data_IF_851871346435
#
_entry.id   IF_851871346435
#
_cell.length_a   1.000
_cell.length_b   1.000
_cell.length_c   1.000
_cell.angle_alpha   90.00
_cell.angle_beta   90.00
_cell.angle_gamma   90.00
#
_symmetry.space_group_name_H-M   'P 1'
#
loop_
_entity.id
_entity.type
_entity.pdbx_description
1 polymer ?
#
# COMPACT_ATOMS: atom_id res chain seq x y z
N UNK A 1 -16.76 6.57 7.56
CA UNK A 1 -15.68 6.25 6.71
C UNK A 1 -16.22 6.98 5.25
N UNK A 2 -15.31 7.69 4.41
CA UNK A 2 -16.02 8.33 3.15
C UNK A 2 -14.82 7.95 2.20
N UNK A 3 -13.79 8.25 2.53
CA UNK A 3 -12.49 8.14 1.80
C UNK A 3 -10.95 6.99 2.28
N UNK A 4 -11.18 6.18 2.01
CA UNK A 4 -10.12 4.96 2.23
C UNK A 4 -8.94 4.77 1.60
N UNK A 5 -7.37 5.02 1.87
CA UNK A 5 -6.44 4.89 1.34
C UNK A 5 -5.92 3.16 1.87
N UNK A 6 -5.69 2.08 0.08
CA UNK A 6 -5.81 0.95 0.45
C UNK A 6 -4.02 0.87 0.14
N UNK A 7 -3.45 0.54 0.71
CA UNK A 7 -1.74 -0.23 0.73
C UNK A 7 -1.57 -1.45 0.24
N UNK A 8 -0.90 -2.32 -0.76
CA UNK A 8 -0.40 -3.24 -0.74
C UNK A 8 1.27 -3.38 -1.49
N UNK A 9 1.68 -3.95 -1.06
CA UNK A 9 3.33 -4.42 -1.17
C UNK A 9 3.37 -5.16 -2.12
N UNK A 10 4.83 -5.22 -2.78
CA UNK A 10 5.02 -6.31 -3.69
C UNK A 10 5.11 -8.19 -3.60
N UNK A 11 5.35 -8.08 -1.97
CA UNK A 11 5.17 -9.79 -1.49
C UNK A 11 3.60 -10.18 -2.10
N UNK A 12 2.48 -9.16 -1.41
CA UNK A 12 1.36 -9.64 -2.20
C UNK A 12 0.58 -9.72 -3.21
N UNK A 13 1.49 -9.14 -4.47
CA UNK A 13 1.39 -8.88 -5.63
C UNK A 13 1.92 -9.44 -6.85
N UNK A 14 3.16 -10.48 -6.15
CA UNK A 14 4.08 -11.38 -7.05
C UNK A 14 4.32 -12.72 -6.29
N UNK A 15 4.12 -14.17 -7.20
CA UNK A 15 4.78 -14.90 -7.07
C UNK A 15 6.15 -15.33 -6.75
N UNK A 16 6.42 -15.82 -5.43
CA UNK A 16 8.47 -15.83 -5.65
C UNK A 16 9.29 -14.59 -6.57
N UNK A 17 8.73 -13.92 -6.56
CA UNK A 17 8.89 -12.19 -6.57
C UNK A 17 9.24 -12.44 -7.99
N UNK A 18 8.66 -13.63 -9.23
CA UNK A 18 9.17 -13.63 -10.34
C UNK A 18 7.81 -13.56 -11.42
N UNK A 19 6.42 -13.54 -10.66
CA UNK A 19 5.17 -13.29 -11.56
C UNK A 19 4.32 -12.02 -10.64
N UNK A 20 3.17 -11.91 -11.46
CA UNK A 20 2.63 -10.85 -10.84
C UNK A 20 1.45 -12.46 -10.02
N UNK A 21 0.91 -11.98 -9.33
CA UNK A 21 0.42 -13.30 -8.44
C UNK A 21 -1.45 -13.00 -8.76
N UNK A 22 -1.95 -13.10 -9.81
CA UNK A 22 -2.73 -13.06 -10.27
C UNK A 22 -4.42 -12.78 -9.49
N UNK A 23 -4.39 -13.86 -8.41
CA UNK A 23 -5.65 -15.13 -8.03
C UNK A 23 -5.59 -13.59 -6.81
N UNK A 24 -4.56 -13.49 -6.29
CA UNK A 24 -4.36 -11.94 -5.14
C UNK A 24 -4.69 -10.88 -5.59
N UNK A 25 -4.19 -10.55 -7.01
CA UNK A 25 -4.84 -9.23 -7.04
C UNK A 25 -6.33 -9.13 -7.72
N UNK A 26 -6.76 -10.42 -8.05
CA UNK A 26 -8.37 -10.63 -8.06
C UNK A 26 -9.06 -10.32 -6.86
N UNK A 27 -8.95 -11.11 -5.54
CA UNK A 27 -9.20 -10.97 -4.60
C UNK A 27 -9.13 -9.38 -4.11
N UNK A 28 -8.04 -8.57 -4.27
CA UNK A 28 -7.83 -7.46 -3.92
C UNK A 28 -9.07 -6.88 -4.57
N UNK A 29 -9.27 -6.48 -6.19
CA UNK A 29 -10.04 -6.06 -6.67
C UNK A 29 -11.17 -6.03 -6.52
N UNK A 30 -11.88 -7.22 -5.88
CA UNK A 30 -13.09 -7.59 -6.02
C UNK A 30 -13.42 -6.76 -4.57
N UNK A 31 -12.51 -7.10 -3.34
CA UNK A 31 -12.49 -6.11 -2.09
C UNK A 31 -12.83 -4.58 -2.42
N UNK A 32 -12.04 -4.18 -3.31
CA UNK A 32 -12.34 -2.72 -3.67
C UNK A 32 -13.43 -2.73 -4.89
N UNK A 33 -13.93 -3.17 -5.03
CA UNK A 33 -14.95 -3.24 -5.99
C UNK A 33 -16.21 -3.09 -4.86
N UNK A 34 -16.02 -4.33 -3.96
CA UNK A 34 -17.31 -4.28 -2.75
C UNK A 34 -17.12 -2.59 -2.52
N UNK A 35 -16.42 -2.04 -1.72
CA UNK A 35 -15.65 -1.06 -0.49
C UNK A 35 -16.78 -0.01 -1.77
N UNK A 36 -16.51 -0.01 -2.96
CA UNK A 36 -17.09 1.31 -4.02
C UNK A 36 -18.45 1.20 -4.08
N UNK A 37 -18.62 -0.22 -4.99
CA UNK A 37 -19.90 -0.35 -5.10
C UNK A 37 -21.01 -0.25 -3.87
N UNK A 38 -20.88 -1.38 -3.43
CA UNK A 38 -21.66 -1.64 -1.86
C UNK A 38 -21.50 -0.66 -1.01
N UNK A 39 -20.67 0.12 -0.25
CA UNK A 39 -20.35 1.09 0.60
C UNK A 39 -19.73 2.29 0.22
N UNK A 40 -20.21 2.60 -1.25
CA UNK A 40 -19.88 3.75 -1.73
C UNK A 40 -18.80 4.70 -1.02
N UNK A 41 -17.59 3.79 -1.01
CA UNK A 41 -16.31 4.55 -0.42
C UNK A 41 -15.67 4.91 -1.48
N UNK A 42 -15.22 6.19 -1.12
CA UNK A 42 -13.82 6.87 -2.18
C UNK A 42 -13.04 6.05 -1.91
N UNK A 43 -12.20 4.70 -2.40
CA UNK A 43 -11.32 4.19 -2.50
C UNK A 43 -10.23 4.59 -3.24
N UNK A 44 -8.79 4.79 -2.59
CA UNK A 44 -7.53 5.03 -3.63
C UNK A 44 -6.44 3.47 -3.70
N UNK A 45 -6.13 3.24 -3.58
CA UNK A 45 -5.27 1.92 -3.80
C UNK A 45 -3.74 2.64 -4.11
N UNK A 46 -2.96 2.39 -3.45
CA UNK A 46 -1.37 2.78 -3.73
C UNK A 46 -0.65 1.58 -3.63
N UNK A 47 -0.17 1.00 -4.87
CA UNK A 47 0.22 -0.41 -4.96
C UNK A 47 1.82 -0.36 -5.22
N UNK A 48 2.37 -1.36 -4.73
CA UNK A 48 3.62 -1.44 -5.62
C UNK A 48 4.17 -2.48 -6.75
N UNK A 49 4.65 -3.32 -6.44
CA UNK A 49 4.60 -4.41 -7.66
C UNK A 49 5.18 -3.95 -9.20
N UNK A 50 5.60 -3.09 -9.61
CA UNK A 50 6.24 -2.61 -10.85
C UNK A 50 7.82 -3.01 -11.21
N UNK A 51 8.74 -3.20 -10.37
CA UNK A 51 9.74 -3.46 -10.83
C UNK A 51 9.28 -5.15 -10.73
N UNK A 52 8.17 -5.51 -10.15
CA UNK A 52 8.32 -7.39 -10.02
C UNK A 52 7.69 -7.52 -11.35
N UNK A 53 6.94 -6.64 -11.42
CA UNK A 53 6.07 -7.07 -12.91
C UNK A 53 7.08 -7.10 -14.27
N UNK A 54 8.06 -6.15 -14.01
CA UNK A 54 9.10 -5.76 -15.14
C UNK A 54 10.08 -6.66 -15.28
N UNK A 55 10.32 -7.28 -14.10
CA UNK A 55 11.40 -8.89 -13.67
C UNK A 55 10.38 -10.14 -14.57
N UNK A 56 9.16 -10.29 -14.46
CA UNK A 56 8.52 -10.96 -15.39
C UNK A 56 8.87 -10.77 -16.94
N UNK A 57 9.33 -9.57 -17.70
CA UNK A 57 9.40 -9.19 -19.19
C UNK A 57 11.37 -9.47 -18.98
N UNK A 58 12.08 -8.72 -18.11
CA UNK A 58 13.48 -8.49 -18.38
C UNK A 58 13.67 -9.15 -16.99
N UNK A 59 14.85 -9.75 -17.20
CA UNK A 59 15.63 -9.96 -15.72
C UNK A 59 16.96 -9.48 -15.42
N UNK A 60 17.36 -8.70 -14.95
CA UNK A 60 17.69 -7.61 -15.13
C UNK A 60 18.33 -8.01 -13.23
N UNK A 61 19.72 -7.76 -12.75
CA UNK A 61 20.16 -7.60 -11.51
C UNK A 61 19.24 -5.95 -10.99
N UNK A 62 18.49 -6.18 -9.93
CA UNK A 62 17.51 -5.28 -9.22
C UNK A 62 18.60 -4.66 -8.10
N UNK A 63 20.04 -5.28 -7.71
CA UNK A 63 20.98 -4.30 -6.79
C UNK A 63 21.73 -3.09 -7.68
N UNK A 64 20.99 -2.82 -9.21
CA UNK A 64 21.92 -1.77 -9.74
C UNK A 64 20.41 -0.92 -10.13
N UNK A 65 20.67 0.73 -9.25
CA UNK A 65 19.49 1.41 -9.27
C UNK A 65 19.00 1.07 -10.92
N UNK A 66 19.74 1.97 -11.54
CA UNK A 66 19.15 2.15 -12.95
C UNK A 66 18.59 0.89 -13.39
N UNK A 67 18.85 -0.50 -12.98
CA UNK A 67 17.70 -1.86 -13.56
C UNK A 67 16.71 -1.88 -12.97
N UNK A 68 16.71 -1.03 -12.24
CA UNK A 68 15.76 -1.19 -11.43
C UNK A 68 14.37 -0.59 -11.52
N UNK A 69 15.02 0.80 -12.24
CA UNK A 69 14.07 1.98 -12.57
C UNK A 69 14.07 1.20 -14.06
N UNK A 70 14.61 0.52 -14.98
CA UNK A 70 14.37 0.03 -15.91
C UNK A 70 13.04 -0.76 -15.81
N UNK A 71 13.27 -1.73 -14.92
CA UNK A 71 12.24 -2.68 -14.69
C UNK A 71 11.31 -2.57 -13.95
N UNK A 72 10.95 -1.27 -13.11
CA UNK A 72 9.42 -0.29 -12.73
C UNK A 72 9.39 0.24 -14.39
N UNK A 73 9.98 0.94 -15.04
CA UNK A 73 9.31 1.37 -16.42
C UNK A 73 8.67 0.60 -17.08
N UNK A 74 9.30 -0.74 -17.33
CA UNK A 74 8.63 -1.82 -18.05
C UNK A 74 7.44 -2.33 -17.43
N UNK A 75 7.38 -2.66 -15.96
CA UNK A 75 6.52 -3.35 -15.33
C UNK A 75 5.23 -2.26 -14.92
N UNK A 76 5.39 -1.14 -14.80
CA UNK A 76 4.26 -0.18 -14.51
C UNK A 76 3.07 -0.14 -15.22
N UNK A 77 3.08 -0.12 -16.45
CA UNK A 77 2.22 -0.47 -17.70
C UNK A 77 1.54 -1.43 -17.91
N UNK A 78 2.44 -2.59 -17.13
CA UNK A 78 1.91 -4.15 -17.29
C UNK A 78 0.78 -4.16 -16.01
N UNK A 79 1.31 -3.75 -14.76
CA UNK A 79 0.54 -3.86 -13.58
C UNK A 79 -0.89 -2.90 -13.81
N UNK A 80 -0.27 -1.72 -14.26
CA UNK A 80 -1.34 -0.85 -14.75
C UNK A 80 -2.79 -2.02 -15.66
N UNK A 81 -2.29 -2.11 -16.61
CA UNK A 81 -3.24 -2.97 -17.63
C UNK A 81 -3.64 -4.27 -16.87
N UNK A 82 -2.88 -4.55 -16.38
CA UNK A 82 -3.88 -5.95 -15.02
C UNK A 82 -4.59 -5.20 -14.55
N UNK A 83 -4.72 -4.17 -13.87
CA UNK A 83 -5.57 -3.30 -12.98
C UNK A 83 -6.52 -2.96 -13.56
N UNK A 84 -6.37 -2.45 -14.96
CA UNK A 84 -7.41 -1.79 -15.89
C UNK A 84 -8.28 -2.86 -16.56
N UNK A 85 -8.13 -3.74 -16.62
CA UNK A 85 -9.15 -5.67 -17.32
C UNK A 85 -9.34 -6.20 -16.46
N UNK A 86 -9.18 -6.24 -15.39
CA UNK A 86 -10.13 -6.80 -13.69
C UNK A 86 -11.05 -6.14 -12.91
N UNK A 87 -10.87 -4.88 -13.03
CA UNK A 87 -11.77 -3.44 -12.96
C UNK A 87 -12.82 -3.26 -13.86
N UNK A 88 -12.71 -3.43 -14.90
CA UNK A 88 -13.11 -3.51 -15.93
C UNK A 88 -14.74 -4.30 -15.74
N UNK A 89 -14.67 -5.57 -15.09
CA UNK A 89 -15.38 -6.55 -15.07
C UNK A 89 -16.35 -6.26 -13.68
N UNK A 90 -16.22 -5.02 -13.38
CA UNK A 90 -17.05 -4.38 -11.86
C UNK A 90 -17.32 -2.92 -12.32
N UNK A 91 -16.60 -2.69 -13.65
CA UNK A 91 -17.19 -1.36 -14.20
C UNK A 91 -16.41 -0.27 -13.50
N UNK A 92 -15.25 -0.35 -13.39
CA UNK A 92 -14.77 0.50 -12.07
C UNK A 92 -13.68 0.91 -13.31
N UNK A 93 -13.69 2.27 -13.60
CA UNK A 93 -12.60 2.99 -14.03
C UNK A 93 -10.94 3.23 -13.37
N UNK A 94 -10.04 2.84 -13.77
CA UNK A 94 -9.02 2.85 -12.84
C UNK A 94 -8.05 4.20 -13.68
N UNK A 95 -7.35 5.11 -12.77
CA UNK A 95 -6.69 6.16 -13.36
C UNK A 95 -4.83 5.89 -12.47
N UNK A 96 -3.92 6.01 -13.25
CA UNK A 96 -2.54 6.02 -12.67
C UNK A 96 -2.11 7.73 -12.22
N UNK A 97 -1.31 7.45 -11.28
CA UNK A 97 -1.19 8.48 -10.24
C UNK A 97 0.64 8.30 -10.29
N UNK A 98 1.40 9.01 -10.44
CA UNK A 98 3.31 8.41 -9.90
C UNK A 98 3.45 9.72 -9.27
N UNK A 99 4.45 9.56 -8.30
CA UNK A 99 5.02 10.49 -7.31
C UNK A 99 6.10 9.96 -7.07
N UNK A 100 6.66 11.65 -6.54
CA UNK A 100 8.03 11.21 -5.99
C UNK A 100 8.13 11.86 -4.54
N UNK A 101 8.28 11.71 -3.56
CA UNK A 101 8.76 12.59 -2.42
C UNK A 101 8.57 14.11 -2.63
N UNK A 102 9.84 14.25 -3.08
CA UNK A 102 9.92 15.60 -4.15
C UNK A 102 8.30 16.69 -4.07
N UNK A 103 7.35 16.29 -4.63
CA UNK A 103 6.00 16.61 -4.60
C UNK A 103 5.10 16.86 -3.94
N UNK A 104 5.41 16.41 -2.57
CA UNK A 104 4.81 16.62 -1.32
C UNK A 104 5.33 17.89 -0.94
N UNK A 105 6.36 17.79 -0.62
CA UNK A 105 7.35 18.97 -0.34
C UNK A 105 7.10 20.84 -0.84
N UNK A 106 6.87 20.23 -2.45
CA UNK A 106 6.52 21.52 -3.59
C UNK A 106 5.24 21.84 -3.26
N UNK A 107 4.30 23.15 -2.55
CA UNK A 107 3.44 23.86 -2.42
C UNK A 107 2.45 23.61 -3.57
N UNK A 108 3.31 24.13 -4.67
CA UNK A 108 2.71 23.59 -6.10
C UNK A 108 2.06 22.65 -6.93
N UNK A 109 3.10 21.53 -7.05
CA UNK A 109 2.60 19.89 -6.76
C UNK A 109 1.75 19.38 -6.20
N UNK A 110 2.10 19.68 -5.24
CA UNK A 110 0.97 18.96 -4.32
C UNK A 110 -0.57 19.43 -4.76
N UNK A 111 -0.80 20.64 -5.15
CA UNK A 111 -1.91 21.46 -5.01
C UNK A 111 -2.46 20.91 -6.54
N UNK A 112 -1.51 20.75 -7.70
CA UNK A 112 -1.82 20.07 -8.82
C UNK A 112 -2.60 18.57 -8.90
N UNK A 113 -1.99 17.96 -7.90
CA UNK A 113 -2.10 16.21 -7.49
C UNK A 113 -3.48 16.30 -6.80
N UNK A 114 -3.85 17.11 -6.07
CA UNK A 114 -4.85 16.90 -5.03
C UNK A 114 -6.01 17.70 -6.11
N UNK A 115 -5.97 18.65 -7.51
CA UNK A 115 -6.94 18.69 -8.05
C UNK A 115 -7.32 17.45 -8.83
N UNK A 116 -6.36 16.82 -8.96
CA UNK A 116 -6.77 15.77 -10.31
C UNK A 116 -7.63 14.78 -9.46
N UNK A 117 -6.90 14.82 -7.98
CA UNK A 117 -7.29 13.52 -7.29
C UNK A 117 -8.65 14.41 -6.72
N UNK A 118 -9.26 14.77 -6.85
CA UNK A 118 -10.15 15.39 -6.40
C UNK A 118 -11.33 14.74 -7.52
N UNK A 119 -10.74 15.85 -8.98
CA UNK A 119 -11.60 15.12 -9.77
C UNK A 119 -11.80 14.02 -10.08
N UNK A 120 -11.23 13.21 -10.09
CA UNK A 120 -10.92 11.71 -10.10
C UNK A 120 -12.12 11.03 -9.06
N UNK A 121 -11.79 10.97 -7.81
CA UNK A 121 -12.62 10.73 -7.76
C UNK A 121 -14.52 11.23 -7.58
N UNK A 122 -14.48 12.52 -7.88
CA UNK A 122 -15.80 13.01 -7.72
C UNK A 122 -16.83 12.34 -9.34
N UNK A 123 -15.64 11.91 -10.35
CA UNK A 123 -15.62 11.23 -11.48
C UNK A 123 -16.12 9.66 -11.22
N UNK A 124 -15.89 8.98 -9.73
CA UNK A 124 -16.11 7.64 -9.54
C UNK A 124 -14.50 7.30 -9.96
N UNK A 125 -14.44 7.76 -10.49
CA UNK A 125 -12.64 6.72 -10.89
C UNK A 125 -11.96 6.61 -9.85
N UNK A 126 -11.18 4.97 -10.05
CA UNK A 126 -10.86 4.70 -9.00
C UNK A 126 -8.61 5.22 -9.32
N UNK A 127 -8.61 5.99 -8.42
CA UNK A 127 -7.21 6.31 -8.65
C UNK A 127 -5.61 5.06 -7.53
N UNK A 128 -4.90 4.84 -8.85
CA UNK A 128 -3.88 3.79 -8.68
C UNK A 128 -2.98 4.64 -8.86
N UNK A 129 -1.89 4.83 -7.30
CA UNK A 129 -0.77 5.54 -7.21
C UNK A 129 0.38 4.67 -6.91
N UNK A 130 1.45 4.91 -7.68
CA UNK A 130 2.94 4.15 -7.42
C UNK A 130 3.55 5.77 -6.72
N UNK A 131 5.25 4.99 -6.67
CA UNK A 131 6.25 5.97 -6.80
C UNK A 131 6.59 5.82 -8.02
N UNK A 132 7.06 7.00 -8.39
CA UNK A 132 7.89 7.40 -9.61
C UNK A 132 9.25 6.56 -9.92
N UNK A 133 9.09 5.33 -9.73
CA UNK A 133 10.41 4.49 -9.31
C UNK A 133 11.71 5.05 -10.96
N UNK A 134 11.18 5.10 -12.19
CA UNK A 134 12.13 5.88 -13.02
C UNK A 134 13.14 7.19 -12.63
N UNK A 135 12.72 8.03 -11.85
CA UNK A 135 12.83 9.04 -11.53
C UNK A 135 13.24 9.10 -9.49
N UNK A 136 12.80 8.48 -8.73
CA UNK A 136 12.82 8.32 -7.58
C UNK A 136 14.12 7.87 -7.28
N UNK A 137 15.11 8.72 -6.00
CA UNK A 137 15.97 8.63 -5.47
C UNK A 137 16.08 7.61 -4.53
N UNK A 138 16.98 6.71 -3.84
CA UNK A 138 16.26 5.57 -2.62
C UNK A 138 16.19 6.48 -1.50
N UNK A 139 16.49 7.22 -1.20
CA UNK A 139 16.99 8.33 -0.22
C UNK A 139 15.37 9.21 0.32
N UNK A 140 14.19 9.26 -0.21
CA UNK A 140 13.32 9.86 0.05
C UNK A 140 12.19 9.05 0.28
N UNK A 141 11.79 7.81 -0.07
CA UNK A 141 10.60 7.20 -0.24
C UNK A 141 10.87 5.58 0.37
N UNK A 142 11.43 5.48 1.15
CA UNK A 142 11.95 4.08 1.52
C UNK A 142 10.85 2.80 1.08
N UNK A 143 9.56 2.97 1.14
CA UNK A 143 8.97 2.35 0.84
C UNK A 143 7.48 2.74 0.66
N UNK A 144 6.57 2.31 0.02
CA UNK A 144 4.90 2.70 -0.92
C UNK A 144 4.36 2.75 0.51
N UNK A 145 4.79 2.24 1.91
CA UNK A 145 3.81 2.31 3.37
C UNK A 145 4.13 3.81 3.47
N UNK A 146 5.46 5.00 3.31
CA UNK A 146 5.74 6.05 3.80
C UNK A 146 4.31 6.49 2.87
N UNK A 147 4.33 6.49 1.63
CA UNK A 147 4.17 7.25 0.14
C UNK A 147 2.41 7.19 0.64
N UNK A 148 1.62 6.00 0.85
CA UNK A 148 0.61 5.43 1.52
C UNK A 148 0.21 6.48 2.45
N UNK A 149 0.94 6.52 3.91
CA UNK A 149 0.76 7.67 4.91
C UNK A 149 0.56 8.79 4.26
N UNK A 150 1.41 9.35 3.40
CA UNK A 150 1.14 10.93 2.83
C UNK A 150 0.07 10.90 1.72
N UNK A 151 -0.14 9.63 1.24
CA UNK A 151 -1.36 10.32 0.52
C UNK A 151 -2.88 10.50 0.85
N UNK A 152 -2.50 9.44 2.01
CA UNK A 152 -3.73 9.79 3.37
C UNK A 152 -4.05 10.97 4.11
N UNK A 153 -2.81 11.43 4.44
CA UNK A 153 -2.36 12.64 4.82
C UNK A 153 -3.60 14.15 4.10
N UNK A 154 -2.49 14.29 2.96
CA UNK A 154 -2.36 14.83 1.87
C UNK A 154 -3.85 15.14 1.07
N UNK A 155 -4.47 14.10 0.95
CA UNK A 155 -6.26 13.91 0.16
C UNK A 155 -6.73 13.38 1.54
N UNK A 156 -6.99 13.46 2.69
CA UNK A 156 -7.68 14.07 3.43
C UNK A 156 -8.94 11.92 3.32
N UNK A 157 -8.19 11.59 3.50
CA UNK A 157 -8.46 10.07 3.56
C UNK A 157 -8.67 9.87 5.15
N UNK A 158 -9.83 9.25 5.66
CA UNK A 158 -10.36 9.11 7.24
C UNK A 158 -9.48 7.59 7.64
N UNK A 159 -8.94 6.92 6.69
CA UNK A 159 -7.99 6.09 7.19
C UNK A 159 -6.72 5.24 5.88
N UNK A 160 -6.07 4.64 6.57
CA UNK A 160 -5.10 3.93 5.37
C UNK A 160 -5.65 2.29 5.83
N UNK A 161 -5.63 1.46 4.94
CA UNK A 161 -5.19 -0.38 5.18
C UNK A 161 -3.87 -0.34 4.72
N UNK A 162 -2.92 -0.84 5.39
CA UNK A 162 -1.89 -1.72 4.97
C UNK A 162 -1.99 -3.40 4.28
N UNK A 163 -2.28 -3.70 3.53
CA UNK A 163 -2.26 -4.91 3.27
C UNK A 163 -0.91 -6.11 2.74
N UNK A 164 -0.12 -6.48 3.63
CA UNK A 164 1.03 -7.19 3.78
C UNK A 164 0.91 -8.77 3.42
N UNK A 165 2.21 -9.17 3.76
CA UNK A 165 2.60 -10.59 3.96
C UNK A 165 2.70 -10.88 5.80
N UNK A 166 2.20 -9.80 6.68
CA UNK A 166 2.12 -10.31 7.83
C UNK A 166 0.96 -9.85 8.54
N UNK A 167 -0.23 -10.44 8.84
CA UNK A 167 -1.53 -10.67 9.26
C UNK A 167 -1.92 -9.40 10.30
N UNK A 168 -0.87 -8.68 11.24
CA UNK A 168 -0.93 -7.92 12.14
C UNK A 168 0.42 -7.47 12.56
N UNK A 169 0.35 -6.81 14.26
CA UNK A 169 1.60 -6.07 14.98
C UNK A 169 1.32 -6.84 15.65
N UNK A 170 2.63 -7.39 16.29
CA UNK A 170 2.47 -8.49 17.66
C UNK A 170 3.76 -7.98 18.71
N UNK A 171 3.39 -8.14 19.65
CA UNK A 171 4.33 -8.10 20.80
C UNK A 171 5.77 -8.95 20.78
N UNK A 172 6.34 -9.26 20.16
CA UNK A 172 7.52 -9.89 19.27
C UNK A 172 7.08 -10.62 18.18
N UNK A 173 8.57 -11.25 17.56
CA UNK A 173 8.45 -11.86 16.18
C UNK A 173 7.43 -13.20 15.82
N UNK A 174 6.08 -13.36 15.54
CA UNK A 174 6.01 -14.48 15.48
C UNK A 174 6.72 -15.56 14.80
N UNK A 175 7.51 -15.18 13.89
CA UNK A 175 8.18 -16.23 13.52
C UNK A 175 9.42 -16.87 14.21
N UNK A 176 9.46 -16.13 15.18
CA UNK A 176 10.49 -17.00 16.16
C UNK A 176 9.85 -16.91 17.26
N UNK A 177 8.78 -16.77 18.12
CA UNK A 177 8.12 -17.04 19.10
C UNK A 177 6.31 -17.54 19.28
N UNK A 178 6.50 -18.52 19.12
CA UNK A 178 5.37 -19.45 18.98
C UNK A 178 4.09 -18.60 20.01
N UNK A 179 4.60 -17.96 21.55
CA UNK A 179 4.01 -17.52 22.31
C UNK A 179 3.55 -15.43 21.82
N UNK A 180 3.72 -15.34 20.52
CA UNK A 180 3.92 -14.35 20.39
C UNK A 180 1.94 -13.53 19.88
N UNK A 181 1.54 -12.37 20.60
CA UNK A 181 0.25 -12.02 20.36
C UNK A 181 0.19 -10.81 20.22
N UNK A 182 -0.60 -11.16 18.95
CA UNK A 182 -1.47 -9.90 18.19
C UNK A 182 -1.98 -8.36 18.70
N UNK A 183 -1.02 -7.82 18.58
CA UNK A 183 -2.30 -6.26 19.08
C UNK A 183 -2.70 -5.37 18.12
N UNK A 184 -4.44 -6.25 18.77
CA UNK A 184 -4.99 -5.81 17.85
C UNK A 184 -5.46 -4.10 18.06
N UNK A 185 -4.97 -3.55 18.74
CA UNK A 185 -5.19 -1.76 19.46
C UNK A 185 -4.48 -1.34 19.85
N UNK A 186 -3.34 -0.48 18.70
CA UNK A 186 -1.91 -0.10 19.30
C UNK A 186 -2.60 1.62 19.46
N UNK A 187 -2.11 1.76 20.84
CA UNK A 187 -2.56 3.52 20.97
C UNK A 187 -0.93 4.21 20.75
N UNK A 188 -0.12 3.71 20.71
CA UNK A 188 1.27 4.42 21.39
C UNK A 188 1.94 3.47 20.50
N UNK A 189 3.34 4.30 19.94
CA UNK A 189 4.82 3.09 19.20
C UNK A 189 5.68 3.86 19.83
N UNK A 190 6.21 2.71 20.67
CA UNK A 190 7.78 3.74 21.24
C UNK A 190 8.55 4.18 20.19
N UNK A 191 9.76 4.97 20.62
CA UNK A 191 10.61 5.58 19.52
C UNK A 191 11.72 4.42 19.39
N UNK A 192 11.77 3.39 20.34
CA UNK A 192 12.36 2.24 19.86
C UNK A 192 12.42 1.86 18.96
N UNK A 193 11.05 0.89 19.07
CA UNK A 193 10.35 0.42 18.08
C UNK A 193 10.24 1.20 16.28
N UNK A 194 10.81 2.54 16.31
CA UNK A 194 10.39 3.23 14.95
C UNK A 194 12.18 3.22 14.61
N UNK A 195 12.87 3.14 15.75
CA UNK A 195 14.33 3.39 15.20
C UNK A 195 15.32 1.76 15.23
N UNK A 196 14.55 0.97 14.99
CA UNK A 196 14.57 -0.47 15.06
C UNK A 196 15.38 -0.80 13.83
N UNK A 197 16.97 -1.34 13.50
CA UNK A 197 16.81 -1.82 12.20
C UNK A 197 15.95 -2.53 11.17
N UNK A 198 15.75 -2.15 10.46
CA UNK A 198 15.05 -3.38 9.52
C UNK A 198 15.87 -4.76 9.28
N UNK A 199 15.12 -5.57 10.10
CA UNK A 199 15.65 -6.97 9.78
C UNK A 199 15.10 -7.54 8.13
N UNK A 200 16.06 -7.10 7.58
CA UNK A 200 15.73 -7.65 6.24
C UNK A 200 15.71 -9.07 6.21
N UNK A 201 14.63 -10.00 6.26
CA UNK A 201 14.33 -11.60 6.19
C UNK A 201 13.72 -11.92 4.85
N UNK A 202 13.20 -10.97 4.26
CA UNK A 202 13.11 -11.38 2.42
C UNK A 202 14.29 -10.49 2.07
N UNK A 203 14.86 -10.80 0.87
CA UNK A 203 15.82 -10.50 -0.13
C UNK A 203 14.96 -8.84 -1.35
N UNK A 204 13.50 -8.82 -0.77
CA UNK A 204 12.77 -8.38 -1.49
C UNK A 204 11.90 -7.49 -0.96
N UNK A 205 11.65 -7.47 0.46
CA UNK A 205 11.07 -6.31 1.54
C UNK A 205 11.84 -5.38 1.96
N UNK A 206 11.85 -4.63 1.47
CA UNK A 206 12.02 -3.06 1.66
C UNK A 206 11.35 -2.72 3.10
N UNK A 207 11.96 -2.27 4.38
CA UNK A 207 11.44 -1.91 5.65
C UNK A 207 10.61 -2.57 6.59
N UNK A 208 10.39 -3.79 5.98
CA UNK A 208 9.80 -4.62 6.85
C UNK A 208 8.69 -3.98 7.93
N UNK A 209 8.55 -4.24 9.20
CA UNK A 209 7.59 -4.08 10.44
C UNK A 209 7.76 -2.09 10.69
N UNK A 210 8.73 -1.51 10.96
CA UNK A 210 9.67 -0.81 11.18
C UNK A 210 9.13 0.38 10.05
N UNK A 211 9.25 0.29 8.80
CA UNK A 211 8.10 1.13 7.78
C UNK A 211 7.02 1.37 7.91
N UNK A 212 6.17 0.08 8.44
CA UNK A 212 4.50 0.09 8.70
C UNK A 212 4.36 1.12 10.16
N UNK A 213 4.90 0.74 11.10
CA UNK A 213 4.92 1.55 12.33
C UNK A 213 5.29 2.95 12.12
N UNK A 214 6.43 3.63 10.99
CA UNK A 214 6.49 4.88 10.40
C UNK A 214 5.42 5.38 10.02
N UNK A 215 4.60 4.71 9.33
CA UNK A 215 3.96 5.12 8.59
C UNK A 215 2.59 4.85 9.48
N UNK A 216 2.38 4.16 10.48
CA UNK A 216 1.03 4.36 11.71
C UNK A 216 1.57 6.08 12.39
N UNK A 217 2.81 5.39 12.81
CA UNK A 217 2.97 6.81 13.47
C UNK A 217 2.57 8.24 12.80
N UNK A 218 3.30 8.51 12.07
CA UNK A 218 3.04 9.80 10.98
C UNK A 218 1.40 10.17 10.99
N UNK A 219 0.56 8.92 10.80
CA UNK A 219 -0.97 8.95 10.93
C UNK A 219 -1.77 9.20 12.60
N UNK A 220 -1.26 8.48 12.95
CA UNK A 220 -1.62 8.64 14.54
C UNK A 220 -1.43 10.37 14.70
N UNK A 221 0.05 10.60 14.91
CA UNK A 221 0.11 12.17 15.00
C UNK A 221 -0.92 13.68 14.46
N UNK A 222 -2.00 12.42 13.34
CA UNK A 222 -2.53 13.39 12.08
C UNK A 222 -3.91 13.32 13.04
N UNK A 223 -4.12 12.17 14.16
CA UNK A 223 -5.52 11.88 14.53
C UNK A 223 -5.90 11.41 13.17
N UNK A 224 -5.76 10.00 12.48
CA UNK A 224 -5.67 9.89 11.18
C UNK A 224 -5.37 8.25 11.80
N UNK A 225 -6.39 6.69 11.74
CA UNK A 225 -6.29 5.37 11.82
C UNK A 225 -5.80 5.34 10.79
N UNK A 226 -4.61 3.88 11.44
CA UNK A 226 -4.38 2.94 10.29
C UNK A 226 -4.60 1.93 10.58
N UNK A 227 -5.05 0.78 9.54
CA UNK A 227 -4.80 -0.75 9.63
C UNK A 227 -4.25 -1.59 9.42
N UNK A 228 -3.84 -2.18 9.88
CA UNK A 228 -2.43 -3.74 9.02
C UNK A 228 -3.19 -4.95 9.37
N UNK A 229 -3.40 -5.40 8.25
CA UNK A 229 -3.80 -7.08 8.07
C UNK A 229 -2.88 -7.47 6.85
N UNK A 230 -3.31 -9.10 6.75
CA UNK A 230 -2.66 -10.16 5.57
C UNK A 230 -3.64 -9.03 4.46
N UNK A 231 -2.46 -9.31 3.22
CA UNK A 231 -3.21 -9.02 2.19
C UNK A 231 -2.93 -11.01 0.95
N UNK A 232 -2.20 -11.64 1.95
CA UNK A 232 -2.69 -13.01 1.22
C UNK A 232 -3.96 -13.50 1.38
N UNK A 233 -4.42 -13.45 2.51
CA UNK A 233 -5.66 -13.99 3.04
C UNK A 233 -6.58 -12.47 3.10
N UNK A 234 -7.89 -11.95 2.56
CA UNK A 234 -8.40 -10.99 2.56
C UNK A 234 -9.52 -10.92 3.54
N UNK A 235 -9.59 -12.27 4.18
CA UNK A 235 -10.90 -12.66 5.38
C UNK A 235 -11.07 -11.36 6.43
N UNK A 236 -9.90 -11.12 7.10
CA UNK A 236 -10.15 -10.15 8.08
C UNK A 236 -10.20 -8.67 7.79
N UNK A 237 -9.12 -8.27 6.78
CA UNK A 237 -9.94 -6.83 5.92
C UNK A 237 -11.23 -6.76 5.16
N UNK A 238 -11.66 -7.89 5.00
CA UNK A 238 -13.16 -7.66 4.04
C UNK A 238 -13.93 -7.83 5.89
N UNK A 239 -13.71 -8.35 6.83
CA UNK A 239 -14.61 -8.08 7.93
C UNK A 239 -14.58 -7.05 8.44
N UNK A 240 -13.22 -6.26 8.54
CA UNK A 240 -13.23 -4.82 9.21
C UNK A 240 -13.47 -4.00 8.15
N UNK A 241 -13.37 -3.78 7.26
CA UNK A 241 -13.46 -2.63 5.90
C UNK A 241 -15.25 -2.72 5.28
N UNK A 242 -15.26 -3.86 5.00
CA UNK A 242 -16.86 -4.46 4.51
C UNK A 242 -17.81 -4.13 5.85
N UNK A 243 -17.83 -5.20 6.78
CA UNK A 243 -18.64 -5.52 7.34
C UNK A 243 -18.42 -4.84 8.98
N UNK A 244 -17.34 -4.29 9.47
CA UNK A 244 -17.21 -3.17 10.24
C UNK A 244 -16.58 -4.12 11.73
N UNK A 245 -16.34 -5.40 11.29
CA UNK A 245 -16.15 -6.45 12.35
C UNK A 245 -14.72 -6.37 12.61
N UNK A 246 -14.13 -6.09 13.94
CA UNK A 246 -12.45 -6.04 13.90
C UNK A 246 -12.39 -7.47 14.85
N UNK A 247 -12.30 -8.90 13.86
CA UNK A 247 -12.10 -10.07 14.32
C UNK A 247 -10.06 -10.04 14.87
N UNK A 248 -9.46 -9.77 13.69
CA UNK A 248 -7.95 -9.96 13.79
C UNK A 248 -7.42 -8.47 12.67
N UNK A 249 -6.23 -8.59 12.77
CA UNK A 249 -5.22 -7.33 12.71
C UNK A 249 -5.47 -6.20 13.37
N UNK A 250 -4.61 -5.24 13.19
CA UNK A 250 -4.07 -4.12 14.12
C UNK A 250 -4.53 -2.78 13.53
N UNK A 251 -5.14 -2.40 14.79
CA UNK A 251 -5.83 -0.73 14.48
C UNK A 251 -5.02 0.19 15.22
N UNK A 252 -4.04 0.67 14.69
CA UNK A 252 -3.44 2.01 15.06
C UNK A 252 -4.06 3.41 15.00
N UNK A 253 -4.07 3.40 16.35
CA UNK A 253 -5.03 5.17 16.49
C UNK A 253 -5.11 6.03 17.86
N UNK A 254 -4.78 6.92 18.08
CA UNK A 254 -4.86 7.85 19.27
C UNK A 254 -5.84 7.57 20.19
#
# INVERSE_FOLDING_TARGET
>A
MKRLVIKVGTAVLTEDNKKLALDRIQNLVKLIAKLKNEKNLEVILVSSGAVGAGYTVLQLDKKILANKQALAAIGQPKLMKTYQEMFEEYGITAAQMLFIADDFDSRKRSKNAKNVMENLLKNKILPIINENDVIATEELIGDNDQLAAYITHYFKADMLAILTDIDGYYDKNPREFSDAKLQKIVNEISQEELEKVPSANSKFATGGIVTKLKAADFLMQKNIPMYLSSGFDLTNAYDFLVENNHNSGTIFKK
#
